data_IF_522098991942
#
_entry.id   IF_522098991942
#
_cell.length_a   1.000
_cell.length_b   1.000
_cell.length_c   1.000
_cell.angle_alpha   90.00
_cell.angle_beta   90.00
_cell.angle_gamma   90.00
#
_symmetry.space_group_name_H-M   'P 1'
#
loop_
_entity.id
_entity.type
_entity.pdbx_description
1 polymer ?
#
# COMPACT_ATOMS: atom_id res chain seq x y z
N UNK A 1 -41.52 15.41 -33.83
CA UNK A 1 -41.05 16.76 -33.17
C UNK A 1 -39.94 16.14 -31.87
N UNK A 2 -38.55 15.88 -31.79
CA UNK A 2 -37.26 15.39 -30.69
C UNK A 2 -37.75 16.90 -29.81
N UNK A 3 -38.22 16.81 -28.71
CA UNK A 3 -37.89 17.13 -27.29
C UNK A 3 -36.29 17.29 -27.00
N UNK A 4 -35.52 18.27 -28.15
CA UNK A 4 -34.54 18.70 -27.07
C UNK A 4 -34.48 18.42 -25.68
N UNK A 5 -33.73 17.85 -24.10
CA UNK A 5 -33.57 18.20 -23.19
C UNK A 5 -32.92 19.36 -23.36
N UNK A 6 -32.96 20.56 -22.95
CA UNK A 6 -32.02 21.44 -22.66
C UNK A 6 -31.66 21.89 -21.59
N UNK A 7 -30.39 20.97 -21.40
CA UNK A 7 -29.19 20.91 -20.32
C UNK A 7 -28.92 22.39 -19.92
N UNK A 8 -29.36 22.92 -18.70
CA UNK A 8 -29.50 24.62 -18.62
C UNK A 8 -27.80 24.65 -18.18
N UNK A 9 -27.61 25.25 -19.09
CA UNK A 9 -26.13 25.81 -18.99
C UNK A 9 -25.67 27.13 -17.90
N UNK A 10 -25.39 26.72 -17.13
CA UNK A 10 -25.25 28.37 -16.13
C UNK A 10 -23.93 29.49 -16.47
N UNK A 11 -24.55 30.64 -16.63
CA UNK A 11 -23.53 31.97 -17.19
C UNK A 11 -22.08 31.73 -16.67
N UNK A 12 -20.82 31.70 -17.54
CA UNK A 12 -19.42 32.27 -16.71
C UNK A 12 -19.59 33.51 -15.82
N UNK A 13 -20.58 34.80 -15.52
CA UNK A 13 -20.76 35.19 -15.07
C UNK A 13 -21.27 35.55 -13.46
N UNK A 14 -21.97 33.98 -13.20
CA UNK A 14 -22.91 33.32 -12.33
C UNK A 14 -21.73 33.19 -11.18
N UNK A 15 -20.38 32.28 -11.83
CA UNK A 15 -19.74 31.34 -11.40
C UNK A 15 -18.80 32.46 -10.47
N UNK A 16 -18.36 33.61 -11.49
CA UNK A 16 -17.33 34.45 -10.90
C UNK A 16 -17.72 35.40 -10.08
N UNK A 17 -18.97 35.63 -9.80
CA UNK A 17 -19.86 36.47 -9.14
C UNK A 17 -19.96 35.97 -7.98
N UNK A 18 -20.07 34.18 -7.78
CA UNK A 18 -20.71 33.59 -6.88
C UNK A 18 -18.98 33.51 -5.59
N UNK A 19 -18.10 33.41 -6.84
CA UNK A 19 -16.65 33.45 -5.93
C UNK A 19 -15.80 34.76 -5.21
N UNK A 20 -16.11 35.73 -5.71
CA UNK A 20 -16.39 37.35 -5.18
C UNK A 20 -17.01 37.33 -4.25
N UNK A 21 -18.50 36.23 -3.71
CA UNK A 21 -19.24 36.73 -2.62
C UNK A 21 -18.50 35.71 -1.60
N UNK A 22 -18.16 34.90 -1.77
CA UNK A 22 -17.82 33.72 -0.60
C UNK A 22 -16.69 34.13 -0.63
N UNK A 23 -15.50 34.94 -1.19
CA UNK A 23 -14.02 35.16 -0.21
C UNK A 23 -13.78 34.02 0.01
N UNK A 24 -13.58 32.88 -0.39
CA UNK A 24 -13.18 32.05 0.03
C UNK A 24 -13.09 30.43 -1.00
N UNK A 25 -12.81 29.15 -0.55
CA UNK A 25 -12.66 27.85 -1.53
C UNK A 25 -14.30 27.95 -2.02
N UNK A 26 -14.27 27.64 -3.28
CA UNK A 26 -15.83 27.54 -3.93
C UNK A 26 -15.40 26.16 -4.51
N UNK A 27 -16.60 25.09 -3.80
CA UNK A 27 -16.54 23.66 -4.38
C UNK A 27 -17.97 23.06 -4.90
N UNK A 28 -17.75 23.10 -6.54
CA UNK A 28 -19.08 22.76 -7.23
C UNK A 28 -18.73 21.35 -7.55
N UNK A 29 -20.01 20.59 -7.03
CA UNK A 29 -20.22 19.05 -7.03
C UNK A 29 -20.95 18.88 -8.54
N UNK A 30 -20.55 18.08 -9.50
CA UNK A 30 -21.47 18.02 -10.80
C UNK A 30 -21.51 16.06 -10.91
N UNK A 31 -22.36 15.88 -11.51
CA UNK A 31 -22.43 14.14 -11.00
C UNK A 31 -22.22 14.08 -13.37
N UNK A 32 -21.76 12.63 -13.24
CA UNK A 32 -21.40 12.40 -14.55
C UNK A 32 -22.29 11.39 -14.73
N UNK A 33 -23.24 11.69 -15.99
CA UNK A 33 -24.00 10.16 -16.38
C UNK A 33 -23.29 8.87 -16.73
N UNK A 34 -23.19 7.60 -16.50
CA UNK A 34 -22.85 6.62 -16.70
C UNK A 34 -22.46 6.36 -18.00
N UNK A 35 -21.58 5.97 -18.23
CA UNK A 35 -21.00 5.40 -19.47
C UNK A 35 -20.28 6.76 -20.18
N UNK A 36 -20.68 8.31 -19.61
CA UNK A 36 -19.29 9.60 -20.37
C UNK A 36 -18.12 9.35 -19.90
N UNK A 37 -16.91 9.48 -20.51
CA UNK A 37 -15.92 9.68 -19.88
C UNK A 37 -15.76 11.26 -20.02
N UNK A 38 -16.65 11.98 -20.13
CA UNK A 38 -16.27 13.14 -20.10
C UNK A 38 -17.77 14.15 -19.52
N UNK A 39 -17.32 14.94 -18.28
CA UNK A 39 -18.69 15.64 -18.45
C UNK A 39 -18.32 16.94 -19.08
N UNK A 40 -19.73 17.24 -19.72
CA UNK A 40 -20.34 18.41 -19.93
C UNK A 40 -20.12 19.64 -19.56
N UNK A 41 -18.87 20.49 -19.15
CA UNK A 41 -18.74 21.16 -18.02
C UNK A 41 -19.55 22.18 -17.95
N UNK A 42 -19.32 23.09 -19.36
CA UNK A 42 -19.94 24.08 -20.78
C UNK A 42 -18.83 25.06 -20.03
N UNK A 43 -19.45 26.41 -19.15
CA UNK A 43 -18.83 27.37 -19.13
C UNK A 43 -18.06 26.87 -17.85
N UNK A 44 -18.29 26.07 -16.75
CA UNK A 44 -17.77 25.91 -15.65
C UNK A 44 -15.82 25.52 -15.49
N UNK A 45 -15.54 24.48 -16.84
CA UNK A 45 -14.26 24.48 -17.33
C UNK A 45 -13.16 25.57 -17.25
N UNK A 46 -13.94 26.89 -17.63
CA UNK A 46 -13.34 27.63 -18.21
C UNK A 46 -12.72 28.82 -16.85
N UNK A 47 -13.60 28.90 -15.72
CA UNK A 47 -13.79 29.93 -14.94
C UNK A 47 -12.93 28.80 -13.40
N UNK A 48 -13.35 27.49 -13.58
CA UNK A 48 -12.19 26.43 -12.59
C UNK A 48 -11.00 26.61 -12.61
N UNK A 49 -10.09 27.20 -11.42
CA UNK A 49 -9.10 26.76 -11.07
C UNK A 49 -8.31 25.52 -11.23
N UNK A 50 -9.08 24.89 -11.06
CA UNK A 50 -9.16 22.96 -10.59
C UNK A 50 -10.11 22.08 -10.85
N UNK A 51 -10.09 21.17 -11.76
CA UNK A 51 -10.90 20.36 -11.97
C UNK A 51 -10.61 18.88 -12.01
N UNK A 52 -11.25 18.25 -10.52
CA UNK A 52 -10.98 16.71 -10.51
C UNK A 52 -11.86 16.05 -10.33
N UNK A 53 -11.80 14.67 -11.61
CA UNK A 53 -12.88 13.63 -11.36
C UNK A 53 -12.85 12.48 -10.90
N UNK A 54 -14.33 12.69 -9.87
CA UNK A 54 -14.07 11.34 -9.15
C UNK A 54 -14.60 10.16 -9.89
N UNK A 55 -13.93 8.81 -10.04
CA UNK A 55 -13.74 7.99 -11.26
C UNK A 55 -14.63 6.58 -10.11
N UNK A 56 -14.69 5.68 -10.50
CA UNK A 56 -15.08 4.44 -10.33
C UNK A 56 -15.37 3.74 -11.30
N UNK A 57 -14.52 2.06 -10.99
CA UNK A 57 -14.94 1.20 -11.67
C UNK A 57 -14.87 0.21 -10.66
N UNK A 58 -15.44 -1.15 -11.25
CA UNK A 58 -15.62 -2.41 -10.94
C UNK A 58 -14.64 -3.48 -11.50
N UNK A 59 -13.39 -4.00 -11.26
CA UNK A 59 -12.60 -4.95 -11.01
C UNK A 59 -12.61 -6.04 -10.71
N UNK A 60 -12.98 -7.06 -10.77
CA UNK A 60 -13.51 -8.25 -10.32
C UNK A 60 -14.34 -8.20 -8.96
N UNK A 61 -15.16 -7.51 -9.34
CA UNK A 61 -16.28 -7.44 -8.70
C UNK A 61 -16.02 -6.55 -7.08
N UNK A 62 -14.69 -5.37 -6.95
CA UNK A 62 -14.16 -4.64 -6.25
C UNK A 62 -14.44 -3.26 -7.33
N UNK A 63 -14.93 -2.47 -6.07
CA UNK A 63 -15.19 -0.99 -6.41
C UNK A 63 -13.94 0.00 -6.12
N UNK A 64 -12.60 0.22 -7.05
CA UNK A 64 -11.97 1.16 -7.35
C UNK A 64 -12.42 2.44 -7.48
N UNK A 65 -11.48 3.08 -6.90
CA UNK A 65 -12.04 4.79 -6.41
C UNK A 65 -10.58 5.45 -7.21
N UNK A 66 -11.33 6.21 -7.86
CA UNK A 66 -9.54 6.82 -8.30
C UNK A 66 -10.12 8.79 -8.88
N UNK A 67 -9.05 9.61 -7.96
CA UNK A 67 -8.97 10.96 -9.03
C UNK A 67 -8.39 11.16 -9.96
N UNK A 68 -8.98 11.90 -10.64
CA UNK A 68 -8.48 12.51 -11.88
C UNK A 68 -8.07 13.72 -12.01
N UNK A 69 -6.84 14.33 -11.78
CA UNK A 69 -6.44 16.16 -12.00
C UNK A 69 -6.42 16.24 -13.15
N UNK A 70 -7.68 17.15 -14.09
CA UNK A 70 -8.08 16.91 -15.19
C UNK A 70 -7.07 18.55 -15.82
N UNK A 71 -7.15 19.35 -14.60
CA UNK A 71 -6.86 20.80 -14.33
C UNK A 71 -6.34 21.56 -13.09
N UNK A 72 -5.32 21.93 -13.12
CA UNK A 72 -4.88 22.66 -11.61
C UNK A 72 -4.05 24.27 -12.60
N UNK A 73 -4.53 25.00 -12.29
CA UNK A 73 -4.11 26.57 -12.56
C UNK A 73 -2.66 26.77 -11.54
N UNK A 74 -1.78 26.83 -12.00
CA UNK A 74 -0.38 27.53 -11.43
C UNK A 74 0.35 26.61 -10.47
N UNK A 75 -0.33 25.21 -10.64
CA UNK A 75 0.73 24.43 -10.17
C UNK A 75 0.85 22.85 -11.00
N UNK A 76 2.39 22.09 -11.20
CA UNK A 76 2.51 21.25 -12.36
C UNK A 76 2.00 19.74 -11.72
N UNK A 77 1.32 19.45 -12.54
CA UNK A 77 0.27 18.14 -12.48
C UNK A 77 1.34 17.20 -12.73
N UNK A 78 1.48 16.19 -11.66
CA UNK A 78 2.87 15.62 -12.39
C UNK A 78 2.30 13.52 -11.70
N UNK A 79 1.12 13.99 -11.20
CA UNK A 79 -0.05 12.55 -10.93
C UNK A 79 -1.28 12.86 -11.74
N UNK A 80 -1.53 12.19 -12.95
CA UNK A 80 -2.95 12.05 -13.71
C UNK A 80 -4.06 11.27 -13.20
N UNK A 81 -3.79 10.05 -11.85
CA UNK A 81 -4.84 9.25 -11.75
C UNK A 81 -4.23 9.37 -9.86
N UNK A 82 -5.31 9.08 -8.87
CA UNK A 82 -4.67 8.89 -7.40
C UNK A 82 -5.31 8.07 -6.61
N UNK A 83 -5.63 6.33 -6.75
CA UNK A 83 -6.54 5.65 -6.05
C UNK A 83 -7.05 6.73 -4.65
N UNK A 84 -8.04 5.98 -3.96
CA UNK A 84 -8.21 6.47 -2.56
C UNK A 84 -9.80 5.87 -2.08
N UNK A 85 -9.88 6.06 -0.99
CA UNK A 85 -10.76 5.11 -0.35
C UNK A 85 -11.48 6.21 0.91
N UNK A 86 -13.40 5.73 1.41
CA UNK A 86 -14.01 6.56 1.90
C UNK A 86 -13.80 5.84 3.23
N UNK A 87 -13.49 6.37 4.08
CA UNK A 87 -13.12 5.73 5.71
C UNK A 87 -13.97 6.41 6.79
N UNK A 88 -14.44 6.18 7.41
CA UNK A 88 -15.42 6.61 8.27
C UNK A 88 -14.63 7.56 9.49
N UNK A 89 -15.66 8.36 9.87
CA UNK A 89 -14.81 9.22 10.19
C UNK A 89 -13.61 10.64 9.77
N UNK A 90 -13.05 10.34 8.55
CA UNK A 90 -12.16 10.44 7.88
C UNK A 90 -12.97 11.53 6.64
N UNK A 91 -13.79 10.39 5.94
CA UNK A 91 -14.07 10.67 4.49
C UNK A 91 -13.16 10.26 3.63
N UNK A 92 -13.08 11.10 2.59
CA UNK A 92 -11.95 11.17 1.46
C UNK A 92 -10.55 11.10 1.71
N UNK A 93 -9.96 9.65 1.41
CA UNK A 93 -8.47 9.39 1.57
C UNK A 93 -7.41 9.20 1.01
N UNK A 94 -7.18 10.29 0.09
CA UNK A 94 -6.36 9.60 -1.22
C UNK A 94 -5.16 8.47 -0.74
N UNK A 95 -4.65 7.93 -1.60
CA UNK A 95 -3.75 6.81 -1.32
C UNK A 95 -2.75 7.17 -2.65
N UNK A 96 -1.73 7.67 -1.91
CA UNK A 96 -0.75 8.42 -3.02
C UNK A 96 0.23 6.80 -2.96
N UNK A 97 0.28 6.37 -4.25
CA UNK A 97 1.87 5.15 -4.31
C UNK A 97 3.03 6.23 -3.63
N UNK A 98 4.13 5.54 -3.21
CA UNK A 98 5.01 5.97 -2.98
C UNK A 98 6.00 6.51 -4.40
N UNK A 99 6.34 7.29 -5.16
CA UNK A 99 7.05 7.76 -5.94
C UNK A 99 8.41 8.25 -5.69
N UNK A 100 9.53 7.21 -5.47
CA UNK A 100 10.87 7.68 -5.15
C UNK A 100 11.69 8.32 -6.13
N UNK A 101 11.96 9.60 -6.49
CA UNK A 101 12.69 10.53 -7.29
C UNK A 101 13.98 9.64 -7.45
N UNK A 102 14.49 9.60 -6.63
CA UNK A 102 16.03 8.87 -6.52
C UNK A 102 16.10 7.47 -5.82
N UNK A 103 17.02 6.59 -5.94
CA UNK A 103 17.68 5.88 -5.16
C UNK A 103 18.89 6.11 -4.50
N UNK A 104 18.35 6.62 -3.21
CA UNK A 104 19.16 6.92 -2.01
C UNK A 104 20.00 5.92 -1.78
N UNK A 105 21.85 6.43 -1.33
CA UNK A 105 22.76 5.46 -0.97
C UNK A 105 22.38 6.14 0.28
N UNK A 106 21.94 5.50 1.03
CA UNK A 106 21.77 5.21 2.86
C UNK A 106 22.67 4.90 3.13
N UNK A 107 23.50 5.41 4.64
CA UNK A 107 24.46 4.75 5.14
C UNK A 107 23.36 3.68 5.98
N UNK A 108 23.68 2.52 5.24
CA UNK A 108 22.94 1.11 6.31
C UNK A 108 23.96 0.68 7.64
N UNK A 109 23.22 0.60 8.94
CA UNK A 109 23.30 0.36 9.39
C UNK A 109 23.05 -1.38 9.81
N UNK A 110 24.32 -2.37 10.06
CA UNK A 110 24.41 -3.76 10.07
C UNK A 110 23.46 -3.92 11.67
N UNK A 111 22.72 -4.86 11.41
CA UNK A 111 21.43 -5.99 12.02
C UNK A 111 22.28 -6.00 12.64
N UNK A 112 22.42 -6.67 14.23
CA UNK A 112 22.19 -7.25 15.35
C UNK A 112 21.96 -8.40 15.01
N UNK A 113 21.81 -9.70 14.96
CA UNK A 113 21.41 -11.17 14.83
C UNK A 113 22.02 -12.04 15.59
N UNK A 114 20.93 -13.44 16.06
CA UNK A 114 21.98 -14.46 16.50
C UNK A 114 22.80 -15.04 15.54
N UNK A 115 23.83 -16.00 16.09
CA UNK A 115 24.47 -16.84 15.49
C UNK A 115 24.02 -17.53 13.86
N UNK A 116 22.64 -18.36 14.53
CA UNK A 116 22.09 -18.80 13.55
C UNK A 116 21.47 -18.39 12.14
N UNK A 117 20.96 -16.84 13.05
CA UNK A 117 20.78 -15.87 11.67
C UNK A 117 21.30 -15.66 10.91
N UNK A 118 22.45 -15.12 11.53
CA UNK A 118 23.50 -14.63 10.58
C UNK A 118 24.24 -15.59 9.92
N UNK A 119 24.18 -16.90 10.17
CA UNK A 119 24.68 -18.03 9.27
C UNK A 119 23.72 -18.38 8.48
N UNK A 120 22.44 -18.08 8.41
CA UNK A 120 21.57 -18.81 7.49
C UNK A 120 21.28 -17.67 6.21
N UNK A 121 21.41 -16.02 6.80
CA UNK A 121 20.88 -15.15 5.81
C UNK A 121 22.20 -13.61 5.58
N UNK A 122 23.06 -14.66 6.40
CA UNK A 122 24.64 -13.44 6.30
C UNK A 122 24.42 -12.26 6.85
N UNK A 123 25.18 -11.02 6.83
CA UNK A 123 25.22 -9.61 7.19
C UNK A 123 23.90 -9.27 6.88
N UNK A 124 23.34 -8.82 7.76
CA UNK A 124 22.12 -7.94 6.92
C UNK A 124 22.48 -6.33 7.61
N UNK A 125 21.90 -5.73 6.65
CA UNK A 125 21.70 -4.23 6.68
C UNK A 125 20.29 -3.28 7.00
N UNK A 126 19.69 -2.34 7.45
CA UNK A 126 18.82 -1.63 7.21
C UNK A 126 18.45 -1.07 5.93
N UNK A 127 17.55 -1.34 5.45
CA UNK A 127 16.68 -1.14 3.92
C UNK A 127 17.29 -2.62 3.08
N UNK A 128 17.99 -3.15 3.33
CA UNK A 128 18.15 -4.68 2.55
C UNK A 128 16.78 -5.25 1.93
N UNK A 129 16.66 -5.68 1.14
CA UNK A 129 15.72 -6.84 0.44
C UNK A 129 15.81 -8.10 0.26
N UNK A 130 15.01 -8.45 0.94
CA UNK A 130 15.70 -10.30 1.46
C UNK A 130 14.60 -10.58 0.28
N UNK A 131 14.98 -11.78 -0.23
CA UNK A 131 14.08 -12.73 -1.18
C UNK A 131 14.01 -14.37 -0.77
N UNK A 132 13.42 -14.70 0.19
CA UNK A 132 13.26 -16.17 0.54
C UNK A 132 12.41 -17.17 -0.25
N UNK A 133 13.03 -17.79 -0.66
CA UNK A 133 12.30 -18.96 -1.61
C UNK A 133 12.06 -20.12 -1.20
N UNK A 134 11.18 -21.00 -1.13
CA UNK A 134 11.13 -22.55 -0.75
C UNK A 134 10.40 -22.79 -1.73
N UNK A 135 10.45 -24.41 -2.13
CA UNK A 135 9.90 -25.40 -3.11
C UNK A 135 8.34 -25.06 -2.70
N UNK A 136 7.31 -25.21 -3.90
CA UNK A 136 6.17 -25.12 -3.83
C UNK A 136 5.22 -26.68 -2.78
N UNK A 137 6.00 -27.34 -2.73
CA UNK A 137 5.43 -28.57 -2.28
C UNK A 137 5.91 -29.01 -1.21
N UNK A 138 7.03 -27.77 -0.51
CA UNK A 138 7.56 -27.84 0.64
C UNK A 138 6.32 -26.84 1.22
N UNK A 139 5.48 -27.38 2.03
CA UNK A 139 4.98 -26.21 2.89
C UNK A 139 5.95 -25.21 3.77
N UNK A 140 6.03 -24.00 3.74
CA UNK A 140 6.20 -23.35 4.22
C UNK A 140 7.13 -23.46 5.91
N UNK A 141 8.40 -23.92 6.15
CA UNK A 141 8.33 -24.45 7.53
C UNK A 141 8.36 -23.07 8.44
N UNK A 142 7.79 -23.35 9.24
CA UNK A 142 7.26 -21.93 10.70
C UNK A 142 8.89 -21.82 11.35
N UNK A 143 9.57 -22.53 11.14
CA UNK A 143 11.14 -22.61 11.74
C UNK A 143 11.61 -21.15 11.16
N UNK A 144 11.31 -20.93 9.99
CA UNK A 144 11.90 -20.06 8.15
C UNK A 144 11.33 -19.16 9.09
N UNK A 145 11.08 -18.73 10.15
CA UNK A 145 10.37 -17.22 10.76
C UNK A 145 11.01 -17.35 12.02
N UNK A 146 11.80 -17.45 12.26
CA UNK A 146 13.32 -17.53 13.42
C UNK A 146 13.97 -16.43 13.27
N UNK A 147 14.42 -16.20 12.23
CA UNK A 147 15.61 -14.73 11.79
C UNK A 147 14.70 -13.74 11.92
N UNK A 148 13.44 -13.52 11.42
CA UNK A 148 12.06 -12.54 11.83
C UNK A 148 11.97 -11.77 13.37
N UNK A 149 11.73 -13.23 14.27
CA UNK A 149 11.84 -12.81 15.68
C UNK A 149 13.22 -12.36 16.50
N UNK A 150 14.16 -12.70 15.93
CA UNK A 150 15.37 -12.70 16.08
C UNK A 150 15.72 -11.33 15.89
N UNK A 151 16.02 -10.81 14.35
CA UNK A 151 16.03 -9.37 13.97
C UNK A 151 15.12 -8.37 14.60
N UNK A 152 13.38 -8.44 14.63
CA UNK A 152 12.68 -7.80 15.51
C UNK A 152 13.21 -7.08 17.04
N UNK A 153 13.83 -9.03 17.74
CA UNK A 153 14.12 -8.42 19.19
C UNK A 153 15.39 -7.40 19.50
N UNK A 154 16.36 -7.99 19.11
CA UNK A 154 17.67 -7.59 18.43
C UNK A 154 18.37 -6.37 18.31
N UNK A 155 17.39 -5.84 17.66
CA UNK A 155 17.51 -4.40 16.90
C UNK A 155 16.25 -3.92 17.43
N UNK A 156 15.02 -4.03 18.18
CA UNK A 156 13.94 -2.87 18.74
C UNK A 156 13.60 -2.64 17.90
N UNK A 157 13.04 -3.39 16.60
CA UNK A 157 12.32 -3.10 15.59
C UNK A 157 10.69 -3.88 15.72
N UNK A 158 10.00 -2.67 14.82
CA UNK A 158 8.55 -2.83 14.77
C UNK A 158 8.48 -3.74 13.41
N UNK A 159 7.92 -5.00 13.23
CA UNK A 159 7.56 -5.57 12.05
C UNK A 159 6.15 -5.95 11.73
N UNK A 160 5.86 -5.43 10.47
CA UNK A 160 4.80 -5.43 9.67
C UNK A 160 5.15 -6.70 9.45
N UNK A 161 4.07 -7.76 9.44
CA UNK A 161 3.77 -9.09 8.18
C UNK A 161 2.39 -9.41 7.90
N UNK A 162 2.36 -8.92 6.60
CA UNK A 162 1.58 -9.27 5.65
C UNK A 162 1.51 -10.53 5.36
N UNK A 163 0.69 -11.77 5.50
CA UNK A 163 0.18 -13.02 4.76
C UNK A 163 -0.60 -12.91 3.50
N UNK A 164 -0.76 -13.50 2.87
CA UNK A 164 -1.96 -13.67 1.63
C UNK A 164 -2.49 -15.23 2.06
N UNK A 165 -1.96 -15.73 2.65
CA UNK A 165 -2.16 -16.95 2.41
C UNK A 165 -2.95 -18.05 4.22
N UNK A 166 -2.53 -17.02 5.02
CA UNK A 166 -2.62 -17.08 6.73
C UNK A 166 -3.63 -15.85 7.01
N UNK A 167 -4.52 -16.36 8.18
CA UNK A 167 -5.24 -15.35 9.10
C UNK A 167 -4.43 -14.46 10.17
N UNK A 168 -4.60 -13.63 10.29
CA UNK A 168 -3.77 -12.94 12.02
C UNK A 168 -3.98 -13.79 13.22
N UNK A 169 -5.03 -14.78 12.82
CA UNK A 169 -4.84 -15.62 14.50
C UNK A 169 -4.27 -16.77 14.06
N UNK A 170 -4.44 -17.48 13.00
CA UNK A 170 -3.25 -18.57 12.30
C UNK A 170 -1.43 -18.25 12.72
N UNK A 171 -1.04 -16.93 11.97
CA UNK A 171 -0.46 -16.15 12.45
C UNK A 171 0.59 -15.69 13.76
N UNK A 172 -0.59 -15.10 14.40
CA UNK A 172 0.05 -15.70 16.30
C UNK A 172 0.02 -16.91 16.48
N UNK A 173 -0.99 -17.43 16.10
CA UNK A 173 -0.43 -18.72 16.97
C UNK A 173 0.85 -19.58 16.66
N UNK A 174 1.02 -19.38 15.15
CA UNK A 174 2.36 -20.08 14.63
C UNK A 174 3.72 -19.13 15.41
N UNK A 175 3.41 -17.99 15.49
CA UNK A 175 4.78 -17.48 15.57
C UNK A 175 4.98 -17.38 17.59
N UNK A 176 4.08 -17.11 18.30
CA UNK A 176 3.48 -18.27 19.39
C UNK A 176 4.04 -19.57 19.76
N UNK A 177 3.77 -20.21 18.68
CA UNK A 177 4.22 -21.78 19.02
C UNK A 177 5.81 -22.04 18.78
N UNK A 178 6.51 -21.34 17.42
CA UNK A 178 7.80 -21.37 17.33
C UNK A 178 8.37 -20.71 18.43
N UNK A 179 8.45 -19.64 19.42
CA UNK A 179 8.90 -19.18 20.39
C UNK A 179 8.71 -20.01 21.84
N UNK A 180 7.84 -20.82 21.80
CA UNK A 180 7.55 -21.62 22.72
C UNK A 180 8.33 -23.22 22.67
N UNK A 181 8.51 -23.41 21.52
CA UNK A 181 8.68 -24.79 20.65
C UNK A 181 9.87 -24.93 20.37
N UNK A 182 10.50 -23.72 19.83
CA UNK A 182 12.02 -23.76 19.50
C UNK A 182 12.56 -22.94 20.22
N UNK A 183 12.31 -21.95 20.71
CA UNK A 183 13.08 -20.97 21.50
C UNK A 183 13.14 -21.08 22.93
N UNK A 184 12.26 -22.11 23.69
CA UNK A 184 11.91 -22.00 24.98
C UNK A 184 11.43 -21.26 25.75
N UNK A 185 10.62 -20.29 25.18
CA UNK A 185 9.90 -19.05 25.75
C UNK A 185 8.41 -19.33 26.41
N UNK A 186 8.70 -19.14 27.82
CA UNK A 186 6.83 -18.88 28.43
C UNK A 186 6.14 -18.08 27.43
N UNK A 187 4.86 -18.84 27.51
CA UNK A 187 3.71 -18.31 26.59
C UNK A 187 3.38 -17.15 26.47
N UNK A 188 3.40 -16.65 28.22
CA UNK A 188 3.58 -15.72 28.65
C UNK A 188 4.11 -14.25 27.81
N UNK A 189 5.48 -14.32 28.24
CA UNK A 189 6.50 -14.15 27.30
C UNK A 189 6.42 -13.75 25.46
N UNK A 190 6.09 -14.96 25.29
CA UNK A 190 5.78 -15.40 23.66
C UNK A 190 4.68 -14.04 23.42
N UNK A 191 3.59 -14.46 24.00
CA UNK A 191 2.65 -13.24 23.87
C UNK A 191 2.70 -11.53 23.97
N UNK A 192 3.59 -11.45 24.81
CA UNK A 192 4.03 -9.94 24.30
C UNK A 192 4.81 -9.79 24.00
N UNK A 193 5.79 -10.12 23.39
CA UNK A 193 6.90 -10.21 22.24
C UNK A 193 6.13 -9.68 21.07
N UNK A 194 5.21 -10.53 20.75
CA UNK A 194 4.41 -10.85 19.68
C UNK A 194 3.69 -9.07 19.74
N UNK A 195 2.79 -8.57 20.78
CA UNK A 195 2.16 -7.53 20.85
C UNK A 195 3.04 -6.21 21.04
N UNK A 196 4.20 -6.21 21.30
CA UNK A 196 4.89 -5.19 21.34
C UNK A 196 6.00 -4.91 20.10
N UNK A 197 6.39 -6.08 18.96
CA UNK A 197 7.02 -5.99 18.41
C UNK A 197 6.35 -6.53 16.47
N UNK A 198 5.29 -7.28 16.71
CA UNK A 198 4.85 -8.06 15.58
C UNK A 198 3.07 -7.21 15.50
N UNK A 199 3.09 -6.39 13.86
CA UNK A 199 1.76 -6.25 13.46
C UNK A 199 1.31 -7.22 12.41
N UNK A 200 0.51 -8.12 12.83
CA UNK A 200 -0.23 -8.98 11.66
C UNK A 200 -1.06 -8.19 10.62
N UNK A 201 -0.90 -8.57 9.50
CA UNK A 201 -2.15 -8.20 8.64
C UNK A 201 -2.54 -9.46 7.61
N UNK A 202 -3.57 -9.99 7.25
CA UNK A 202 -3.57 -10.60 6.20
C UNK A 202 -4.99 -10.04 5.25
N UNK A 203 -4.25 -10.67 4.00
CA UNK A 203 -5.37 -9.73 2.81
C UNK A 203 -5.37 -10.71 2.08
N UNK A 204 -6.51 -10.89 1.50
CA UNK A 204 -7.11 -12.52 0.18
C UNK A 204 -6.27 -11.48 -0.87
N UNK A 205 -5.21 -12.49 -1.59
CA UNK A 205 -4.87 -12.10 -2.97
C UNK A 205 -5.81 -11.69 -3.85
N UNK A 206 -7.27 -12.05 -3.86
CA UNK A 206 -8.26 -11.51 -5.14
C UNK A 206 -8.55 -10.36 -4.60
N UNK A 207 -8.29 -9.85 -2.93
CA UNK A 207 -8.89 -8.66 -3.18
C UNK A 207 -7.67 -7.53 -2.80
N UNK A 208 -6.31 -8.23 -3.19
CA UNK A 208 -5.30 -7.02 -3.83
C UNK A 208 -4.93 -6.69 -4.64
N UNK A 209 -5.50 -4.98 -4.80
CA UNK A 209 -5.44 -3.93 -5.73
C UNK A 209 -3.64 -3.59 -5.30
N UNK A 210 -2.98 -3.38 -5.59
CA UNK A 210 -0.92 -3.16 -5.39
C UNK A 210 -1.61 -2.00 -5.01
N UNK A 211 -1.91 -1.13 -5.80
CA UNK A 211 -1.85 -0.13 -4.77
C UNK A 211 -2.72 0.21 -3.42
N UNK A 212 -3.62 -0.36 -3.16
CA UNK A 212 -3.92 -0.59 -1.71
C UNK A 212 -2.95 -1.07 -0.83
N UNK A 213 -2.10 -1.96 -1.48
CA UNK A 213 -1.33 -3.19 -0.56
C UNK A 213 -0.34 -1.73 -0.54
N UNK A 214 -0.21 -1.19 -0.94
CA UNK A 214 1.23 0.39 -0.92
C UNK A 214 0.59 1.12 0.30
N UNK A 215 -0.93 1.23 -0.06
CA UNK A 215 -1.45 2.13 0.90
C UNK A 215 -1.11 1.98 2.56
N UNK A 216 -1.36 0.10 2.65
CA UNK A 216 -1.62 -0.17 3.89
C UNK A 216 0.21 -0.07 4.70
N UNK A 217 1.30 -0.38 3.66
CA UNK A 217 2.66 -1.02 4.12
C UNK A 217 2.89 1.08 4.33
N UNK A 218 2.80 1.88 3.69
CA UNK A 218 2.99 3.31 3.59
C UNK A 218 2.53 3.45 5.22
N UNK A 219 1.60 3.08 5.33
CA UNK A 219 0.36 4.08 6.37
C UNK A 219 1.12 3.60 7.77
N UNK A 220 1.71 2.02 7.72
CA UNK A 220 2.17 1.46 9.19
C UNK A 220 3.30 1.98 8.65
N UNK A 221 4.17 2.30 7.86
CA UNK A 221 5.46 2.87 7.82
C UNK A 221 5.62 4.24 8.42
N UNK A 222 4.70 4.84 8.03
CA UNK A 222 4.07 6.18 8.90
C UNK A 222 3.74 6.63 10.18
N UNK A 223 3.37 5.73 10.38
CA UNK A 223 2.50 5.93 12.05
C UNK A 223 3.18 5.10 13.17
N UNK A 224 4.51 4.64 12.52
CA UNK A 224 5.00 3.48 13.91
C UNK A 224 6.82 3.25 13.17
N UNK A 225 7.28 2.95 14.55
CA UNK A 225 8.86 2.84 14.12
C UNK A 225 9.21 1.65 13.08
N UNK A 226 8.72 1.39 11.99
CA UNK A 226 8.18 0.34 11.59
C UNK A 226 10.16 -0.07 10.84
N UNK A 227 11.02 -1.13 11.42
CA UNK A 227 12.12 -1.49 10.73
C UNK A 227 12.04 -3.00 9.90
N UNK A 228 11.07 -3.14 9.88
CA UNK A 228 11.06 -4.35 9.03
C UNK A 228 9.37 -4.57 8.31
N UNK A 229 9.56 -5.12 7.19
CA UNK A 229 8.11 -5.30 6.55
C UNK A 229 7.98 -6.67 5.64
N UNK A 230 7.25 -7.54 6.29
CA UNK A 230 7.31 -8.71 5.61
C UNK A 230 5.88 -8.79 4.77
N UNK A 231 6.34 -9.53 3.62
CA UNK A 231 5.30 -9.90 2.38
C UNK A 231 5.32 -11.68 2.52
N UNK A 232 4.67 -12.17 2.92
CA UNK A 232 4.83 -13.54 2.40
C UNK A 232 3.45 -14.21 1.75
N UNK A 233 3.41 -15.28 1.05
CA UNK A 233 3.20 -15.76 0.07
C UNK A 233 2.87 -14.71 -1.01
N UNK A 234 4.20 -14.05 -1.67
CA UNK A 234 3.50 -13.00 -2.83
C UNK A 234 3.52 -14.29 -3.81
N UNK A 235 3.66 -15.33 -4.07
CA UNK A 235 3.27 -16.16 -5.40
C UNK A 235 1.68 -15.72 -5.38
N UNK A 236 1.07 -15.67 -4.23
CA UNK A 236 -0.57 -15.80 -4.70
C UNK A 236 -0.63 -14.62 -5.50
N UNK A 237 0.19 -13.78 -5.10
CA UNK A 237 -0.40 -12.12 -6.02
C UNK A 237 -0.12 -12.92 -7.58
N UNK A 238 1.08 -13.37 -7.65
CA UNK A 238 1.39 -13.52 -9.37
C UNK A 238 -0.27 -13.99 -10.27
N UNK A 239 -0.33 -14.72 -10.00
CA UNK A 239 -1.88 -14.80 -10.88
C UNK A 239 -3.21 -13.56 -11.32
N UNK A 240 -3.18 -13.12 -10.02
CA UNK A 240 -3.73 -12.37 -9.96
C UNK A 240 -3.13 -10.80 -10.65
N UNK A 241 -2.43 -10.67 -10.83
CA UNK A 241 -1.82 -9.37 -11.23
C UNK A 241 -2.29 -9.53 -12.78
N UNK A 242 -3.13 -8.70 -13.53
CA UNK A 242 -3.66 -8.26 -14.84
C UNK A 242 -2.52 -7.81 -15.34
N UNK A 243 -1.56 -6.82 -14.97
CA UNK A 243 -0.83 -6.12 -15.77
C UNK A 243 0.76 -6.25 -14.77
N UNK A 244 1.47 -7.79 -15.57
CA UNK A 244 2.69 -7.65 -15.01
C UNK A 244 3.79 -6.52 -15.07
N UNK A 245 3.71 -5.54 -16.01
CA UNK A 245 4.21 -4.42 -15.71
C UNK A 245 4.00 -3.28 -14.89
N UNK A 246 2.84 -3.58 -14.21
CA UNK A 246 2.27 -2.50 -13.59
C UNK A 246 2.47 -2.31 -12.06
N UNK A 247 1.85 -4.17 -11.89
CA UNK A 247 2.68 -4.92 -10.55
C UNK A 247 4.14 -4.58 -10.20
N UNK A 248 5.06 -5.30 -11.00
CA UNK A 248 6.38 -4.76 -11.14
C UNK A 248 7.08 -3.71 -10.74
N UNK A 249 6.53 -2.67 -11.51
CA UNK A 249 6.82 -0.92 -11.09
C UNK A 249 5.93 -0.35 -10.19
N UNK A 250 5.27 -0.61 -9.42
CA UNK A 250 4.56 -0.38 -8.04
C UNK A 250 5.43 -1.60 -7.58
N UNK A 251 5.71 -2.17 -7.36
CA UNK A 251 6.21 -3.16 -6.08
C UNK A 251 7.71 -2.36 -6.15
N UNK A 252 8.39 -2.25 -7.36
CA UNK A 252 9.86 -1.49 -7.34
C UNK A 252 9.41 -0.49 -6.71
N UNK A 253 8.93 0.83 -6.91
CA UNK A 253 8.59 1.78 -5.95
C UNK A 253 8.43 1.60 -4.64
N UNK A 254 7.74 0.82 -4.05
CA UNK A 254 7.56 0.53 -2.80
C UNK A 254 8.47 0.12 -1.92
N UNK A 255 9.17 -0.88 -3.12
CA UNK A 255 10.65 -1.56 -1.81
C UNK A 255 12.06 -0.49 -2.33
N UNK A 256 11.91 0.49 -3.06
CA UNK A 256 12.70 1.68 -3.39
C UNK A 256 12.49 2.74 -2.52
N UNK A 257 11.58 3.00 -2.13
CA UNK A 257 10.78 3.79 -1.28
C UNK A 257 11.41 3.37 0.73
N UNK A 258 10.76 2.26 0.46
CA UNK A 258 11.16 1.18 1.99
C UNK A 258 12.01 1.25 2.10
N UNK A 259 13.41 1.35 1.17
CA UNK A 259 14.61 0.94 1.62
C UNK A 259 15.07 2.64 1.99
N UNK A 260 14.90 3.75 1.10
CA UNK A 260 15.28 4.68 1.31
C UNK A 260 14.36 5.56 3.25
N UNK A 261 14.02 4.99 3.56
CA UNK A 261 13.56 4.61 4.80
C UNK A 261 14.37 3.90 5.98
N UNK A 262 15.11 3.21 5.63
CA UNK A 262 15.79 2.13 6.01
C UNK A 262 15.15 1.06 6.91
N UNK A 263 14.03 0.82 6.15
CA UNK A 263 13.27 -0.83 6.42
C UNK A 263 13.78 -2.07 5.83
N UNK A 264 14.36 -3.00 6.32
CA UNK A 264 14.06 -3.92 6.15
C UNK A 264 12.85 -4.98 4.78
N UNK A 265 12.78 -5.27 3.90
CA UNK A 265 11.89 -5.97 3.39
C UNK A 265 12.50 -7.24 3.52
N UNK A 266 11.40 -7.87 3.91
CA UNK A 266 11.34 -9.93 3.24
C UNK A 266 10.55 -10.11 2.22
N UNK A 267 10.56 -10.97 1.85
CA UNK A 267 9.86 -11.35 0.91
C UNK A 267 9.50 -12.76 0.72
N UNK A 268 8.73 -13.78 1.15
CA UNK A 268 8.44 -15.15 1.19
C UNK A 268 7.54 -15.39 -0.30
N UNK A 269 8.03 -16.41 -0.83
CA UNK A 269 7.60 -16.58 -2.28
C UNK A 269 7.80 -18.14 -2.42
N UNK A 270 6.81 -18.90 -2.75
CA UNK A 270 7.32 -20.02 -3.31
C UNK A 270 7.67 -20.20 -4.64
N UNK A 271 8.41 -21.48 -4.78
CA UNK A 271 9.17 -21.21 -6.14
C UNK A 271 8.25 -22.62 -7.58
N UNK A 272 7.63 -22.47 -8.23
CA UNK A 272 7.28 -23.55 -9.00
C UNK A 272 8.30 -24.00 -9.55
N UNK A 273 9.35 -24.87 -9.72
CA UNK A 273 10.38 -25.43 -10.62
C UNK A 273 9.44 -25.84 -11.77
N UNK A 274 9.77 -25.02 -13.10
CA UNK A 274 9.74 -25.67 -14.23
C UNK A 274 10.60 -26.39 -14.82
#
# INVERSE_FOLDING_TARGET
MSRKRATKSYPFEFFYQMINLVNGLLIVLAEMSIGREMLDLGSIEFVADAVIYLKHRVERGLLLRTFEIRKLRGAPINVVEVPFIIAEGIGIRPIFPPIPERIEIILSNKLKALKITEELLGPLYTGDIIFISYPSHAKEDPVSFVPLIDLSIENNLRTLFISYSYSVNELKHMFSGIMVSELGLPRESAERILKRFFFFSSISPELCVVSRLIAIVTEFAKGINLGIVVLHSLELLNPVAWDLSEYWVAFFNLFTWLKNHNVLVIRYSSRTDN
#
